data_IF_586818421584
#
_entry.id   IF_586818421584
#
_cell.length_a   1.000
_cell.length_b   1.000
_cell.length_c   1.000
_cell.angle_alpha   90.00
_cell.angle_beta   90.00
_cell.angle_gamma   90.00
#
_symmetry.space_group_name_H-M   'P 1'
#
loop_
_entity.id
_entity.type
_entity.pdbx_description
1 polymer ?
#
# COMPACT_ATOMS: atom_id res chain seq x y z
N UNK A 1 8.79 12.92 -4.72
CA UNK A 1 7.32 13.36 -5.24
C UNK A 1 6.34 13.18 -4.61
N UNK A 2 6.84 12.18 -3.48
CA UNK A 2 5.24 11.83 -2.52
C UNK A 2 4.96 13.50 -1.84
N UNK A 3 5.54 14.38 -1.45
CA UNK A 3 5.02 15.60 -1.27
C UNK A 3 4.38 16.29 -2.24
N UNK A 4 4.50 16.13 -3.55
CA UNK A 4 3.92 16.83 -4.59
C UNK A 4 2.03 15.70 -4.37
N UNK A 5 2.43 14.82 -4.55
CA UNK A 5 1.33 14.23 -3.99
C UNK A 5 0.29 14.53 -2.50
N UNK A 6 0.86 14.52 -1.70
CA UNK A 6 1.04 15.36 -0.26
C UNK A 6 -0.16 16.52 -0.70
N UNK A 7 0.22 17.08 -1.65
CA UNK A 7 -0.26 18.55 -1.83
C UNK A 7 -1.20 18.72 -2.53
N UNK A 8 -1.59 17.54 -3.45
CA UNK A 8 -2.51 17.22 -4.52
C UNK A 8 -4.00 16.44 -3.69
N UNK A 9 -3.39 15.96 -2.77
CA UNK A 9 -4.02 15.60 -1.66
C UNK A 9 -5.09 16.61 -0.88
N UNK A 10 -4.18 17.60 -0.22
CA UNK A 10 -4.18 18.84 0.61
C UNK A 10 -5.55 19.56 0.01
N UNK A 11 -5.40 20.29 -1.47
CA UNK A 11 -5.80 20.85 -2.38
C UNK A 11 -7.02 19.99 -2.90
N UNK A 12 -7.43 18.97 -2.37
CA UNK A 12 -8.59 18.24 -2.79
C UNK A 12 -8.23 17.42 -4.32
N UNK A 13 -7.55 17.48 -5.00
CA UNK A 13 -7.03 17.14 -6.61
C UNK A 13 -6.64 15.69 -6.35
N UNK A 14 -6.45 14.91 -5.45
CA UNK A 14 -6.35 13.70 -5.49
C UNK A 14 -6.58 13.20 -3.98
N UNK A 15 -7.11 11.94 -3.90
CA UNK A 15 -7.46 11.23 -2.52
C UNK A 15 -6.02 10.21 -2.56
N UNK A 16 -5.63 10.40 -1.89
CA UNK A 16 -4.53 9.26 -1.07
C UNK A 16 -5.09 8.59 -0.07
N UNK A 17 -4.33 7.12 -0.50
CA UNK A 17 -5.06 6.04 0.23
C UNK A 17 -4.01 5.51 1.25
N UNK A 18 -3.94 4.74 2.10
CA UNK A 18 -2.63 4.56 3.12
C UNK A 18 -3.09 2.52 3.61
N UNK A 19 -2.80 1.38 2.78
CA UNK A 19 -2.98 0.53 3.28
C UNK A 19 -2.53 0.15 4.22
N UNK A 20 -3.10 -0.35 5.47
CA UNK A 20 -2.36 -0.58 6.91
C UNK A 20 -1.15 -1.83 6.67
N UNK A 21 -1.14 -2.66 5.73
CA UNK A 21 0.01 -3.62 5.41
C UNK A 21 1.64 -2.76 5.15
N UNK A 22 0.58 -1.77 4.48
CA UNK A 22 2.02 -0.72 3.63
C UNK A 22 2.16 -0.38 4.83
N UNK A 23 1.51 0.76 5.75
CA UNK A 23 1.92 1.50 6.97
C UNK A 23 3.28 0.68 7.69
N UNK A 24 2.55 -0.61 8.38
CA UNK A 24 3.57 -1.93 8.84
C UNK A 24 4.34 -1.66 8.01
N UNK A 25 5.12 -2.38 7.12
CA UNK A 25 6.29 -2.56 6.55
C UNK A 25 7.55 -1.44 6.39
N UNK A 26 6.41 0.45 6.14
CA UNK A 26 6.99 1.44 6.59
C UNK A 26 7.37 1.55 7.51
N UNK A 27 6.70 1.41 8.59
CA UNK A 27 7.16 1.22 9.97
C UNK A 27 8.33 0.16 10.44
N UNK A 28 8.95 -0.39 9.99
CA UNK A 28 9.56 -1.78 10.29
C UNK A 28 11.07 -1.36 9.41
N UNK A 29 10.79 -0.27 8.00
CA UNK A 29 11.60 -0.41 7.81
C UNK A 29 12.46 1.46 8.03
N UNK A 30 11.62 2.32 8.57
CA UNK A 30 12.32 3.56 9.30
C UNK A 30 12.13 3.59 10.59
N UNK A 31 11.37 2.81 11.34
CA UNK A 31 11.00 3.21 12.50
C UNK A 31 10.62 4.49 13.22
N UNK A 32 9.63 4.88 12.64
CA UNK A 32 9.56 6.54 12.80
C UNK A 32 8.77 6.48 14.06
N UNK A 33 8.88 7.46 15.06
CA UNK A 33 7.81 7.53 16.09
C UNK A 33 6.36 7.20 15.40
N UNK A 34 5.58 6.96 16.15
CA UNK A 34 3.75 6.86 16.15
C UNK A 34 3.08 7.99 15.41
N UNK A 35 3.60 9.39 16.30
CA UNK A 35 3.02 10.52 16.15
C UNK A 35 3.42 11.19 14.82
N UNK A 36 4.24 10.15 13.79
CA UNK A 36 4.68 10.74 12.57
C UNK A 36 3.58 10.30 11.74
N UNK A 37 3.14 9.03 12.33
CA UNK A 37 2.20 8.47 11.27
C UNK A 37 0.66 9.32 11.56
N UNK A 38 0.31 9.71 13.16
CA UNK A 38 -1.06 10.14 13.13
C UNK A 38 -0.92 11.71 12.46
N UNK A 39 0.33 12.17 12.28
CA UNK A 39 0.09 13.65 11.45
C UNK A 39 0.14 12.88 10.04
N UNK A 40 0.89 12.06 9.31
CA UNK A 40 0.49 12.26 8.14
C UNK A 40 -1.10 11.39 8.07
N UNK A 41 -1.71 10.99 8.66
CA UNK A 41 -3.33 10.35 8.25
C UNK A 41 -3.86 11.28 8.88
N UNK A 42 -3.62 12.51 9.54
CA UNK A 42 -4.37 13.63 9.82
C UNK A 42 -4.19 14.64 8.21
N UNK A 43 -3.55 14.08 7.42
CA UNK A 43 -3.61 15.37 6.32
C UNK A 43 -4.79 15.56 5.64
N UNK A 44 -5.65 16.36 5.43
CA UNK A 44 -6.49 16.88 4.37
C UNK A 44 -6.71 15.68 3.02
N UNK A 45 -7.79 15.05 2.64
CA UNK A 45 -7.04 14.07 1.60
C UNK A 45 -6.74 12.78 1.71
N UNK A 46 -6.20 12.73 2.74
CA UNK A 46 -5.15 11.36 3.20
C UNK A 46 -6.34 10.40 3.87
N UNK A 47 -6.37 9.01 3.42
CA UNK A 47 -7.95 8.42 4.27
C UNK A 47 -6.66 6.94 4.70
N UNK A 48 -6.79 6.11 5.52
CA UNK A 48 -6.37 5.64 6.02
C UNK A 48 -6.99 3.95 5.44
N UNK A 49 -6.91 3.23 5.44
CA UNK A 49 -7.51 1.87 4.82
C UNK A 49 -7.02 0.69 5.29
N UNK A 50 -7.93 0.33 6.39
CA UNK A 50 -8.08 -0.91 7.57
C UNK A 50 -7.87 -1.91 6.78
N UNK A 51 -7.03 -3.50 7.06
CA UNK A 51 -7.44 -4.67 6.60
C UNK A 51 -8.66 -5.29 7.50
N UNK A 52 -9.48 -4.95 6.57
CA UNK A 52 -10.57 -6.15 6.82
C UNK A 52 -10.37 -7.97 7.21
N UNK A 53 -11.29 -8.29 7.80
CA UNK A 53 -11.33 -9.97 7.69
C UNK A 53 -11.78 -10.68 6.22
N UNK A 54 -12.67 -10.03 5.79
CA UNK A 54 -12.93 -10.11 4.63
C UNK A 54 -11.90 -9.36 3.37
N UNK A 55 -11.14 -8.69 3.80
CA UNK A 55 -10.55 -8.28 2.65
C UNK A 55 -8.68 -8.78 2.58
N UNK A 56 -8.61 -9.52 3.68
CA UNK A 56 -7.67 -10.30 4.54
C UNK A 56 -7.39 -11.53 3.43
N UNK A 57 -8.74 -12.16 3.35
CA UNK A 57 -8.84 -13.14 2.27
C UNK A 57 -8.69 -13.07 1.23
N UNK A 58 -9.32 -12.26 0.69
CA UNK A 58 -9.20 -11.35 -0.63
C UNK A 58 -7.55 -11.53 -0.97
N UNK A 59 -6.94 -10.61 0.29
CA UNK A 59 -5.61 -10.52 -0.23
C UNK A 59 -4.85 -11.98 0.11
N UNK A 60 -5.23 -12.58 0.59
CA UNK A 60 -4.42 -13.99 0.88
C UNK A 60 -4.57 -14.86 -0.76
N UNK A 61 -5.38 -15.10 -1.15
CA UNK A 61 -5.84 -15.09 -2.60
C UNK A 61 -5.15 -14.81 -3.73
N UNK A 62 -4.86 -13.83 -3.74
CA UNK A 62 -4.03 -12.99 -4.35
C UNK A 62 -2.79 -13.35 -4.36
N UNK A 63 -1.81 -12.97 -2.72
CA UNK A 63 -0.78 -13.54 -2.46
C UNK A 63 0.12 -14.89 -2.73
N UNK A 64 -1.25 -15.83 -2.61
CA UNK A 64 -0.70 -17.37 -1.98
C UNK A 64 -0.08 -17.92 -3.69
N UNK A 65 -0.23 -17.20 -4.64
CA UNK A 65 0.55 -18.33 -5.76
C UNK A 65 1.68 -18.02 -5.67
N UNK A 66 1.67 -16.55 -4.89
CA UNK A 66 2.96 -16.51 -5.44
C UNK A 66 4.20 -17.05 -4.28
N UNK A 67 3.56 -16.81 -3.16
CA UNK A 67 4.04 -17.08 -1.79
C UNK A 67 4.29 -18.89 -1.57
N UNK A 68 3.64 -19.01 -2.71
CA UNK A 68 3.80 -20.77 -2.93
C UNK A 68 5.49 -21.14 -3.79
N UNK A 69 5.30 -20.14 -4.76
CA UNK A 69 6.11 -20.33 -5.80
C UNK A 69 8.04 -19.53 -5.35
N UNK A 70 7.62 -18.69 -4.38
CA UNK A 70 8.82 -18.32 -3.28
C UNK A 70 8.61 -18.26 -2.13
N UNK A 71 8.80 -19.53 -1.56
CA UNK A 71 8.61 -19.48 -0.01
C UNK A 71 9.83 -19.55 0.46
N UNK A 72 9.63 -17.79 1.29
CA UNK A 72 10.78 -16.99 1.38
C UNK A 72 10.45 -17.29 3.29
N UNK A 73 11.29 -17.77 4.00
CA UNK A 73 10.64 -17.37 5.62
C UNK A 73 10.91 -16.56 6.08
N UNK A 74 11.22 -15.39 5.34
CA UNK A 74 11.19 -14.09 6.30
C UNK A 74 10.85 -13.10 5.53
N UNK A 75 9.83 -13.43 4.19
CA UNK A 75 8.91 -12.14 3.65
C UNK A 75 7.58 -12.80 3.21
N UNK A 76 7.14 -13.21 4.60
CA UNK A 76 5.66 -13.38 4.31
C UNK A 76 4.76 -12.24 4.51
N UNK A 77 5.58 -10.87 4.52
CA UNK A 77 4.83 -9.25 4.76
C UNK A 77 4.64 -8.83 3.07
N UNK A 78 5.75 -9.33 2.27
CA UNK A 78 5.99 -8.03 1.17
C UNK A 78 5.02 -8.77 -0.09
N UNK A 79 4.65 -10.16 0.01
CA UNK A 79 4.08 -10.58 -0.88
C UNK A 79 2.33 -9.61 -0.49
N UNK A 80 2.03 -9.93 0.82
CA UNK A 80 0.69 -9.58 1.36
C UNK A 80 0.15 -8.27 1.15
N UNK A 81 1.61 -7.59 1.62
CA UNK A 81 1.44 -5.97 1.85
C UNK A 81 1.26 -5.85 -0.12
N UNK A 82 2.06 -6.01 -0.94
CA UNK A 82 1.55 -5.71 -2.00
C UNK A 82 0.28 -6.60 -2.90
N UNK A 83 -0.24 -7.42 -2.36
CA UNK A 83 -1.90 -7.94 -2.62
C UNK A 83 -2.56 -7.19 -2.04
N UNK A 84 -2.67 -6.49 -1.26
CA UNK A 84 -3.65 -5.54 -0.19
C UNK A 84 -3.53 -4.73 -0.96
N UNK A 85 -2.38 -3.90 -1.49
CA UNK A 85 -2.10 -2.41 -2.05
C UNK A 85 -2.64 -2.45 -3.60
N UNK A 86 -2.69 -3.94 -4.22
CA UNK A 86 -3.38 -4.14 -5.52
C UNK A 86 -4.54 -4.59 -5.34
N UNK A 87 -5.32 -5.34 -4.28
CA UNK A 87 -6.76 -5.35 -3.99
C UNK A 87 -7.49 -4.02 -3.96
N UNK A 88 -6.85 -3.39 -3.21
CA UNK A 88 -7.47 -1.70 -2.98
C UNK A 88 -7.32 -0.98 -3.96
N UNK A 89 -6.43 -1.01 -4.75
CA UNK A 89 -5.86 0.33 -5.96
C UNK A 89 -7.17 -0.30 -7.00
N UNK A 90 -7.32 -1.85 -7.16
CA UNK A 90 -8.33 -2.37 -8.31
C UNK A 90 -9.68 -1.90 -7.95
N UNK A 91 -10.10 -2.36 -5.93
CA UNK A 91 -11.69 -1.87 -6.16
C UNK A 91 -11.90 -0.02 -5.78
N UNK A 92 -10.90 0.41 -5.85
CA UNK A 92 -10.61 1.92 -6.05
C UNK A 92 -10.86 2.47 -7.20
N UNK A 93 -10.37 1.56 -8.25
CA UNK A 93 -9.81 1.63 -9.81
C UNK A 93 -8.64 3.29 -9.51
N UNK A 94 -7.70 2.70 -8.70
CA UNK A 94 -6.56 3.68 -8.01
C UNK A 94 -5.33 3.53 -8.96
N UNK A 95 -4.79 4.43 -8.89
CA UNK A 95 -2.85 4.39 -9.26
C UNK A 95 -2.00 4.05 -8.05
N UNK A 96 -1.32 3.08 -8.36
CA UNK A 96 -0.26 2.53 -7.31
C UNK A 96 1.03 3.30 -7.20
N UNK A 97 1.60 4.46 -6.40
CA UNK A 97 2.50 5.15 -6.37
C UNK A 97 3.76 4.54 -5.73
N UNK A 98 4.38 4.09 -6.27
CA UNK A 98 5.88 3.09 -5.70
C UNK A 98 7.22 3.25 -5.91
N UNK A 99 7.84 3.33 -5.41
CA UNK A 99 9.75 3.67 -5.63
C UNK A 99 10.02 1.96 -5.69
N UNK A 100 9.29 1.11 -5.79
CA UNK A 100 9.57 -0.54 -6.15
C UNK A 100 8.38 -0.78 -7.30
N UNK A 101 8.80 -0.40 -8.20
CA UNK A 101 7.81 -0.82 -9.38
C UNK A 101 7.77 -2.39 -9.81
N UNK A 102 8.97 -3.01 -9.68
CA UNK A 102 9.07 -4.43 -9.58
C UNK A 102 7.96 -5.25 -9.41
N UNK A 103 7.63 -4.75 -7.87
CA UNK A 103 7.07 -5.85 -7.12
C UNK A 103 5.64 -5.57 -7.52
N UNK A 104 5.14 -4.72 -8.16
CA UNK A 104 3.93 -5.15 -8.72
C UNK A 104 3.50 -4.85 -10.64
N UNK A 105 4.87 -5.67 -10.95
CA UNK A 105 4.58 -5.95 -12.36
C UNK A 105 3.60 -7.03 -12.76
N UNK A 106 3.85 -7.49 -12.30
CA UNK A 106 2.05 -9.13 -12.93
C UNK A 106 1.00 -8.72 -12.02
N UNK A 107 0.47 -8.09 -11.39
CA UNK A 107 -0.77 -7.02 -11.09
C UNK A 107 -1.11 -6.27 -11.97
N UNK A 108 -2.76 -6.34 -12.41
CA UNK A 108 -3.57 -5.56 -13.17
C UNK A 108 -3.34 -4.14 -12.92
N UNK A 109 -2.64 -3.41 -11.96
CA UNK A 109 -2.94 -2.05 -11.65
C UNK A 109 -2.06 -1.24 -12.31
N UNK A 110 -2.16 -0.01 -12.38
CA UNK A 110 -1.52 1.13 -12.99
C UNK A 110 -0.38 1.80 -12.41
N UNK A 111 0.70 1.91 -12.43
CA UNK A 111 2.03 2.10 -11.76
C UNK A 111 1.96 3.48 -11.95
N UNK A 112 2.78 4.55 -10.73
CA UNK A 112 3.86 5.85 -10.97
C UNK A 112 4.69 5.06 -10.37
N UNK A 113 5.78 5.96 -10.86
CA UNK A 113 7.07 5.60 -10.04
C UNK A 113 7.42 6.86 -9.52
N UNK A 114 7.72 6.91 -7.95
CA UNK A 114 8.00 7.93 -6.85
C UNK A 114 9.31 8.43 -6.73
#
# INVERSE_FOLDING_TARGET
MLMRLVNLAQYGAATLVVPALAVLEAQVAISANPTVWDHVLTFPGVRDMSLTAHAAVAVGDLAGPRLRRYPLHTELMAEQMTAQVVHEAVQMTAIVATRIPTLYRDYPVVLMEL
#
